data_IF_291613339655
#
_entry.id   IF_291613339655
#
_cell.length_a   1.000
_cell.length_b   1.000
_cell.length_c   1.000
_cell.angle_alpha   90.00
_cell.angle_beta   90.00
_cell.angle_gamma   90.00
#
_symmetry.space_group_name_H-M   'P 1'
#
loop_
_entity.id
_entity.type
_entity.pdbx_description
1 polymer ?
#
# COMPACT_ATOMS: atom_id res chain seq x y z
N UNK A 1 -1.43 35.45 -32.61
CA UNK A 1 -1.96 34.12 -32.84
C UNK A 1 -0.79 33.86 -32.04
N UNK A 2 -1.36 33.04 -30.80
CA UNK A 2 -0.88 32.77 -29.35
C UNK A 2 -1.13 31.05 -29.00
N UNK A 3 0.01 30.58 -29.28
CA UNK A 3 0.26 29.13 -29.34
C UNK A 3 0.13 29.04 -27.81
N UNK A 4 -1.16 28.22 -27.55
CA UNK A 4 -1.72 27.48 -26.24
C UNK A 4 -0.76 26.50 -25.73
N UNK A 5 0.06 26.39 -25.36
CA UNK A 5 0.98 24.97 -24.83
C UNK A 5 -0.07 24.10 -23.78
N UNK A 6 -0.31 22.92 -24.79
CA UNK A 6 -1.25 22.25 -23.70
C UNK A 6 -0.34 21.86 -22.07
N UNK A 7 -0.42 22.55 -21.21
CA UNK A 7 0.06 21.60 -19.69
C UNK A 7 -0.20 20.34 -19.62
N UNK A 8 0.73 19.30 -19.68
CA UNK A 8 0.62 18.18 -19.35
C UNK A 8 -0.69 17.89 -18.00
N UNK A 9 -1.76 17.86 -18.66
CA UNK A 9 -2.96 17.64 -17.61
C UNK A 9 -2.67 16.37 -16.90
N UNK A 10 -2.46 16.67 -15.84
CA UNK A 10 -2.28 15.97 -14.45
C UNK A 10 -3.26 14.81 -14.14
N UNK A 11 -2.82 13.39 -14.87
CA UNK A 11 -3.63 12.54 -14.99
C UNK A 11 -3.51 12.52 -13.30
N UNK A 12 -4.63 12.73 -12.29
CA UNK A 12 -4.85 11.84 -10.97
C UNK A 12 -4.86 10.78 -11.33
N UNK A 13 -3.71 9.80 -11.87
CA UNK A 13 -3.88 8.22 -11.56
C UNK A 13 -4.40 7.94 -10.53
N UNK A 14 -5.30 7.73 -10.01
CA UNK A 14 -5.79 7.32 -8.52
C UNK A 14 -4.94 6.63 -8.21
N UNK A 15 -3.34 6.50 -7.83
CA UNK A 15 -2.48 5.60 -7.86
C UNK A 15 -2.99 4.85 -6.55
N UNK A 16 -2.81 3.97 -6.93
CA UNK A 16 -3.27 2.83 -5.49
C UNK A 16 -2.48 3.01 -4.10
N UNK A 17 -3.24 2.80 -3.25
CA UNK A 17 -2.24 2.64 -2.08
C UNK A 17 -2.07 1.72 -1.38
N UNK A 18 -0.47 1.92 -0.94
CA UNK A 18 0.38 0.57 -1.20
C UNK A 18 1.43 0.90 0.30
N UNK A 19 1.76 -0.33 0.62
CA UNK A 19 2.83 -0.49 1.22
C UNK A 19 4.23 -1.04 0.95
N UNK A 20 5.73 -0.20 1.69
CA UNK A 20 6.40 -0.69 1.22
C UNK A 20 7.03 -1.39 2.60
N UNK A 21 7.60 -2.75 2.21
CA UNK A 21 7.84 -3.71 4.12
C UNK A 21 9.28 -3.60 3.93
N UNK A 22 9.97 -3.61 4.64
CA UNK A 22 11.61 -3.53 4.76
C UNK A 22 11.66 -4.83 5.59
N UNK A 23 12.50 -5.69 5.26
CA UNK A 23 12.78 -7.03 5.38
C UNK A 23 13.79 -7.26 5.97
N UNK A 24 14.29 -8.15 7.42
CA UNK A 24 15.28 -8.20 8.11
C UNK A 24 16.63 -8.68 7.34
N UNK A 25 16.33 -8.89 6.03
CA UNK A 25 17.88 -9.44 5.05
C UNK A 25 18.19 -8.46 4.22
N UNK A 26 17.49 -7.31 4.68
CA UNK A 26 17.35 -6.20 3.59
C UNK A 26 16.61 -5.49 2.44
N UNK A 27 16.03 -6.57 1.81
CA UNK A 27 14.78 -6.62 0.85
C UNK A 27 13.87 -5.51 1.34
N UNK A 28 13.08 -5.42 0.06
CA UNK A 28 12.21 -3.78 0.19
C UNK A 28 10.88 -5.02 -0.27
N UNK A 29 9.85 -5.03 0.25
CA UNK A 29 8.47 -5.95 -0.80
C UNK A 29 7.45 -4.58 -0.80
N UNK A 30 6.84 -4.38 -1.80
CA UNK A 30 5.70 -3.58 -2.37
C UNK A 30 4.18 -4.39 -2.74
N UNK A 31 3.61 -3.59 -1.07
CA UNK A 31 1.87 -4.55 -1.54
C UNK A 31 1.06 -3.60 -1.75
N UNK A 32 1.35 -3.32 -2.97
CA UNK A 32 -0.15 -2.71 -3.58
C UNK A 32 -1.37 -3.10 -3.43
N UNK A 33 -2.07 -2.21 -3.47
CA UNK A 33 -3.42 -1.68 -3.06
C UNK A 33 -3.84 -2.39 -1.83
N UNK A 34 -2.96 -2.77 -1.24
CA UNK A 34 -3.44 -3.07 0.65
C UNK A 34 -3.83 -1.08 1.09
N UNK A 35 -4.89 -1.30 2.14
CA UNK A 35 -4.92 0.14 3.20
C UNK A 35 -4.80 -0.36 4.18
N UNK A 36 -4.84 -1.55 4.71
CA UNK A 36 -4.64 -1.82 6.19
C UNK A 36 -3.88 -2.91 6.29
N UNK A 37 -3.07 -2.87 7.73
CA UNK A 37 -2.74 -4.06 8.38
C UNK A 37 -2.73 -4.78 9.64
N UNK A 38 -2.39 -5.52 10.02
CA UNK A 38 -2.97 -6.09 11.22
C UNK A 38 -2.23 -7.64 11.49
N UNK A 39 -1.63 -7.65 12.38
CA UNK A 39 -0.90 -8.98 13.19
C UNK A 39 -2.03 -9.94 13.44
N UNK A 40 -1.38 -11.39 12.89
CA UNK A 40 -1.95 -12.34 13.38
C UNK A 40 -0.83 -13.47 14.13
N UNK A 41 -0.96 -13.82 15.64
CA UNK A 41 0.01 -14.31 15.61
C UNK A 41 1.64 -13.99 15.61
N UNK A 42 2.35 -14.94 14.15
CA UNK A 42 3.43 -14.79 13.84
C UNK A 42 3.46 -13.69 12.77
N UNK A 43 2.66 -13.47 11.91
CA UNK A 43 2.60 -12.57 10.61
C UNK A 43 1.93 -11.26 10.79
N UNK A 44 2.21 -10.38 9.94
CA UNK A 44 1.55 -9.85 9.60
C UNK A 44 0.84 -9.57 8.27
N UNK A 45 -0.27 -9.70 7.83
CA UNK A 45 -0.82 -9.70 7.02
C UNK A 45 -1.83 -8.39 6.64
N UNK A 46 -1.58 -7.92 5.29
CA UNK A 46 -2.01 -6.94 4.91
C UNK A 46 -3.71 -6.92 3.79
N UNK A 47 -4.33 -6.15 4.00
CA UNK A 47 -5.47 -6.35 3.62
C UNK A 47 -6.23 -4.90 2.57
N UNK A 48 -6.80 -5.34 1.88
CA UNK A 48 -8.03 -4.15 1.24
C UNK A 48 -9.15 -3.90 1.62
N UNK A 49 -9.68 -3.34 2.17
CA UNK A 49 -10.76 -2.98 3.21
C UNK A 49 -12.21 -2.21 2.28
N UNK A 50 -11.47 -1.65 0.89
CA UNK A 50 -12.28 -1.01 0.12
C UNK A 50 -12.64 0.10 0.96
N UNK A 51 -11.63 0.79 1.97
CA UNK A 51 -12.59 1.86 2.43
C UNK A 51 -13.30 1.98 3.82
N UNK A 52 -13.35 0.57 4.14
CA UNK A 52 -13.47 0.78 5.41
C UNK A 52 -12.38 1.03 6.54
N UNK A 53 -13.26 1.08 7.63
CA UNK A 53 -12.18 1.13 8.93
C UNK A 53 -11.60 0.41 9.49
N UNK A 54 -11.89 -0.89 9.40
CA UNK A 54 -11.94 -1.85 9.92
C UNK A 54 -11.59 -3.38 9.02
N UNK A 55 -10.51 -3.83 9.46
CA UNK A 55 -10.45 -5.51 8.49
C UNK A 55 -11.22 -6.28 9.49
N UNK A 56 -12.40 -7.14 8.11
CA UNK A 56 -13.64 -7.62 8.44
C UNK A 56 -13.28 -9.02 7.62
N UNK A 57 -14.84 -9.61 7.48
CA UNK A 57 -14.90 -10.86 6.41
C UNK A 57 -14.97 -10.68 5.68
N UNK A 58 -15.02 -9.28 4.91
CA UNK A 58 -14.88 -8.50 3.61
C UNK A 58 -13.88 -8.30 2.85
N UNK A 59 -13.01 -8.08 3.87
CA UNK A 59 -11.47 -7.73 3.39
C UNK A 59 -10.75 -9.01 2.56
N UNK A 60 -9.60 -8.25 2.00
CA UNK A 60 -8.96 -9.04 0.09
C UNK A 60 -7.96 -9.09 1.19
N UNK A 61 -7.07 -10.60 1.52
CA UNK A 61 -6.05 -10.29 1.65
C UNK A 61 -4.93 -10.22 0.51
N UNK A 62 -3.81 -9.03 0.49
CA UNK A 62 -2.76 -8.82 0.08
C UNK A 62 -1.61 -9.43 0.17
N UNK A 63 -0.88 -9.78 0.75
CA UNK A 63 0.23 -10.06 1.46
C UNK A 63 -0.11 -10.27 2.81
N UNK A 64 1.22 -11.52 3.22
CA UNK A 64 1.63 -12.39 4.53
C UNK A 64 3.02 -12.15 4.94
N UNK A 65 3.63 -11.65 5.73
CA UNK A 65 4.93 -11.43 5.56
C UNK A 65 5.13 -12.11 7.72
N UNK A 66 6.47 -13.16 7.76
CA UNK A 66 6.57 -13.25 9.28
C UNK A 66 6.93 -11.96 10.01
N UNK A 67 5.49 -11.74 11.18
CA UNK A 67 6.40 -10.24 11.84
C UNK A 67 7.96 -10.58 12.26
N UNK A 68 8.62 -11.26 12.65
CA UNK A 68 9.74 -11.54 13.35
C UNK A 68 10.69 -11.65 12.24
N UNK A 69 10.23 -10.80 10.61
CA UNK A 69 11.15 -11.11 9.77
C UNK A 69 10.53 -9.06 9.21
N UNK A 70 9.87 -8.76 9.58
CA UNK A 70 10.28 -7.68 9.26
C UNK A 70 10.88 -6.21 10.17
N UNK A 71 11.06 -5.23 9.43
CA UNK A 71 12.06 -4.20 9.99
C UNK A 71 11.26 -2.84 10.18
N UNK A 72 10.34 -2.58 9.40
CA UNK A 72 9.54 -1.71 9.28
C UNK A 72 8.48 -1.57 7.92
N UNK A 73 7.30 -0.94 8.34
CA UNK A 73 6.17 -0.62 7.51
C UNK A 73 6.02 0.52 7.31
N UNK A 74 6.24 1.17 5.69
CA UNK A 74 5.77 2.12 5.67
C UNK A 74 4.58 2.23 4.78
N UNK A 75 3.68 3.39 4.89
CA UNK A 75 2.72 3.80 4.06
C UNK A 75 2.83 4.65 2.73
N UNK A 76 2.72 4.23 1.10
CA UNK A 76 2.89 5.44 -0.06
C UNK A 76 1.78 5.76 0.02
N UNK A 77 1.11 7.14 0.16
CA UNK A 77 -0.11 7.14 -0.57
C UNK A 77 0.71 7.92 -1.82
N UNK A 78 -0.39 7.78 -2.63
CA UNK A 78 -0.67 8.51 -3.98
C UNK A 78 -0.07 9.63 -4.06
N UNK A 79 1.02 9.54 -4.57
CA UNK A 79 1.88 11.65 -5.24
C UNK A 79 0.39 12.11 -5.45
N UNK A 80 0.03 13.31 -4.39
CA UNK A 80 -1.38 14.57 -4.99
C UNK A 80 -0.82 15.02 -6.34
#
# INVERSE_FOLDING_TARGET
MTTITPSPSRNHVNAPVAFQVTLRDGSEERVFGADAYQQEQSMTTFFRTEGRQTVDCWSVRMASFRTDHILAVRREDPLG
#
